data_IF_694187093120
#
_entry.id   IF_694187093120
#
_cell.length_a   1.000
_cell.length_b   1.000
_cell.length_c   1.000
_cell.angle_alpha   90.00
_cell.angle_beta   90.00
_cell.angle_gamma   90.00
#
_symmetry.space_group_name_H-M   'P 1'
#
loop_
_entity.id
_entity.type
_entity.pdbx_description
1 polymer ?
#
# COMPACT_ATOMS: atom_id res chain seq x y z
N UNK A 1 11.42 -12.52 7.09
CA UNK A 1 12.30 -11.30 7.62
C UNK A 1 11.28 -9.93 7.41
N UNK A 2 10.67 -9.83 6.57
CA UNK A 2 9.78 -8.40 5.94
C UNK A 2 8.97 -7.85 7.37
N UNK A 3 8.72 -8.38 8.08
CA UNK A 3 8.13 -8.18 9.54
C UNK A 3 9.29 -7.92 10.77
N UNK A 4 10.67 -8.23 10.82
CA UNK A 4 11.31 -7.48 11.56
C UNK A 4 11.50 -6.47 11.58
N UNK A 5 11.98 -6.06 10.21
CA UNK A 5 11.72 -4.19 9.88
C UNK A 5 10.88 -3.57 10.54
N UNK A 6 9.60 -3.72 10.32
CA UNK A 6 8.53 -2.66 11.08
C UNK A 6 8.61 -2.59 12.59
N UNK A 7 8.56 -3.74 12.98
CA UNK A 7 8.83 -4.19 14.37
C UNK A 7 9.82 -3.44 15.16
N UNK A 8 11.44 -3.36 14.39
CA UNK A 8 12.53 -2.70 15.35
C UNK A 8 12.29 -1.44 15.29
N UNK A 9 11.82 -1.00 13.71
CA UNK A 9 11.72 0.40 13.41
C UNK A 9 10.90 1.16 15.05
N UNK A 10 9.34 0.49 15.17
CA UNK A 10 8.49 1.13 16.16
C UNK A 10 9.35 0.78 17.45
N UNK A 11 10.02 -0.11 17.96
CA UNK A 11 10.50 0.11 18.86
C UNK A 11 11.92 1.28 18.97
N UNK A 12 12.85 1.80 17.76
CA UNK A 12 13.77 2.71 18.03
C UNK A 12 12.65 4.17 17.89
N UNK A 13 11.61 3.82 17.55
CA UNK A 13 10.68 5.75 17.74
C UNK A 13 10.40 5.62 18.72
N UNK A 14 10.12 4.32 19.54
CA UNK A 14 9.86 4.69 21.04
C UNK A 14 10.78 5.31 21.98
N UNK A 15 11.83 3.86 21.76
CA UNK A 15 12.84 4.57 22.38
C UNK A 15 13.81 5.78 22.57
N UNK A 16 13.73 6.28 21.68
CA UNK A 16 14.60 7.21 20.79
C UNK A 16 14.01 8.97 21.15
N UNK A 17 12.73 8.49 21.10
CA UNK A 17 11.92 9.62 21.68
C UNK A 17 11.38 9.46 23.06
N UNK A 18 12.05 8.32 23.72
CA UNK A 18 11.86 8.17 25.51
C UNK A 18 12.89 8.88 25.70
N UNK A 19 14.21 8.59 25.31
CA UNK A 19 15.49 9.27 25.75
C UNK A 19 15.62 10.96 25.25
N UNK A 20 15.10 11.69 24.19
CA UNK A 20 14.71 12.50 23.63
C UNK A 20 13.96 13.32 24.78
N UNK A 21 13.04 12.83 25.45
CA UNK A 21 11.88 13.21 26.31
C UNK A 21 12.71 13.44 27.90
N UNK A 22 14.19 13.01 27.90
CA UNK A 22 15.02 13.38 29.54
C UNK A 22 15.69 14.29 29.15
N UNK A 23 15.87 14.92 27.78
CA UNK A 23 16.61 15.71 27.70
C UNK A 23 15.84 17.41 27.23
N UNK A 24 15.19 17.76 27.98
CA UNK A 24 14.20 18.79 28.10
C UNK A 24 13.75 19.76 27.15
N UNK A 25 14.31 19.08 26.07
CA UNK A 25 13.60 20.05 24.99
C UNK A 25 12.01 19.78 24.80
N UNK A 26 11.09 20.89 24.79
CA UNK A 26 9.62 21.14 24.50
C UNK A 26 9.40 20.48 23.11
N UNK A 27 8.43 19.98 22.67
CA UNK A 27 7.82 19.47 21.71
C UNK A 27 6.97 20.47 20.97
N UNK A 28 7.47 21.83 20.12
CA UNK A 28 6.49 22.23 19.16
C UNK A 28 6.49 21.49 17.93
N UNK A 29 5.32 20.86 17.73
CA UNK A 29 4.29 20.29 16.79
C UNK A 29 3.34 19.31 16.77
N UNK A 30 2.14 19.30 17.19
CA UNK A 30 1.06 18.06 17.39
C UNK A 30 1.18 17.37 16.26
N UNK A 31 1.49 17.51 14.82
CA UNK A 31 1.49 16.86 13.85
C UNK A 31 2.40 15.44 13.96
N UNK A 32 3.59 14.97 14.50
CA UNK A 32 4.35 13.91 14.89
C UNK A 32 3.14 12.69 15.57
N UNK A 33 2.62 13.32 16.87
CA UNK A 33 1.68 12.19 17.58
C UNK A 33 1.07 11.28 16.75
N UNK A 34 0.49 11.88 15.82
CA UNK A 34 -0.54 11.50 14.81
C UNK A 34 0.09 10.09 13.79
N UNK A 35 1.33 10.49 13.69
CA UNK A 35 2.01 9.41 12.32
C UNK A 35 2.70 8.01 13.26
N UNK A 36 3.20 8.72 14.33
CA UNK A 36 3.50 7.76 15.23
C UNK A 36 2.17 6.92 15.94
N UNK A 37 1.24 7.68 16.30
CA UNK A 37 -0.09 6.75 16.78
C UNK A 37 -0.64 5.29 15.64
N UNK A 38 -0.81 6.14 14.12
CA UNK A 38 -0.97 5.51 13.31
C UNK A 38 -0.08 3.83 12.89
N UNK A 39 1.27 4.29 13.37
CA UNK A 39 2.12 3.41 13.53
C UNK A 39 2.31 2.26 14.22
N UNK A 40 1.46 2.60 15.68
CA UNK A 40 1.41 1.67 16.45
C UNK A 40 0.31 1.16 16.42
N UNK A 41 -0.93 1.92 15.62
CA UNK A 41 -1.71 0.83 15.37
C UNK A 41 -1.72 -0.19 14.11
N UNK A 42 -0.73 -0.06 13.04
CA UNK A 42 -0.23 -0.59 12.08
C UNK A 42 0.51 -1.78 12.41
N UNK A 43 1.15 -1.88 13.31
CA UNK A 43 1.62 -3.29 14.21
C UNK A 43 0.90 -3.99 15.05
N UNK A 44 -0.24 -3.37 15.70
CA UNK A 44 -0.88 -4.48 16.64
C UNK A 44 -1.63 -4.25 15.49
N UNK A 45 -2.36 -3.86 14.41
CA UNK A 45 -3.69 -4.77 13.82
C UNK A 45 -2.37 -5.92 12.47
N UNK A 46 -1.55 -5.82 12.55
CA UNK A 46 -0.49 -6.80 11.48
C UNK A 46 -0.57 -8.00 12.39
N UNK A 47 -0.20 -8.14 13.70
CA UNK A 47 0.11 -8.92 15.02
C UNK A 47 -0.89 -9.66 15.10
N UNK A 48 -2.40 -8.84 14.90
CA UNK A 48 -3.37 -9.74 14.74
C UNK A 48 -3.73 -10.74 13.65
N UNK A 49 -3.43 -10.39 12.54
CA UNK A 49 -3.66 -11.12 11.38
C UNK A 49 -2.95 -12.74 11.46
N UNK A 50 -1.61 -12.60 11.88
CA UNK A 50 -1.43 -13.98 11.85
C UNK A 50 -1.41 -14.77 13.12
N UNK A 51 -1.81 -13.67 14.37
CA UNK A 51 -2.08 -14.57 15.83
C UNK A 51 -3.31 -15.34 15.44
N UNK A 52 -4.27 -15.65 14.71
CA UNK A 52 -5.05 -16.15 14.24
C UNK A 52 -5.19 -17.08 13.11
N UNK A 53 -4.36 -17.53 12.38
CA UNK A 53 -4.13 -17.99 11.63
C UNK A 53 -3.25 -19.18 11.77
N UNK A 54 -3.62 -20.33 12.48
CA UNK A 54 -3.18 -21.78 12.44
C UNK A 54 -4.17 -22.50 12.93
N UNK A 55 -3.99 -23.93 12.38
CA UNK A 55 -5.25 -24.96 12.30
C UNK A 55 -6.49 -24.86 11.62
N UNK A 56 -6.63 -24.11 10.03
CA UNK A 56 -7.31 -24.85 9.63
C UNK A 56 -7.71 -25.17 7.76
N UNK A 57 -6.66 -25.75 7.35
CA UNK A 57 -5.88 -26.06 6.16
C UNK A 57 -6.03 -27.29 5.84
N UNK A 58 -6.73 -28.28 6.43
CA UNK A 58 -7.07 -29.78 6.22
C UNK A 58 -8.04 -30.61 5.59
N UNK A 59 -9.12 -29.69 5.88
CA UNK A 59 -10.24 -30.82 5.49
C UNK A 59 -11.22 -30.40 4.35
N UNK A 60 -10.76 -29.10 3.68
CA UNK A 60 -11.22 -28.94 2.30
C UNK A 60 -10.94 -29.36 1.11
N UNK A 61 -10.25 -30.59 0.94
CA UNK A 61 -9.55 -31.19 -0.18
C UNK A 61 -9.88 -32.71 -0.38
N UNK A 62 -11.33 -32.93 0.73
CA UNK A 62 -11.60 -34.22 0.15
C UNK A 62 -13.11 -33.93 -0.26
N UNK A 63 -13.83 -33.06 -0.13
CA UNK A 63 -15.15 -33.19 -0.92
C UNK A 63 -15.18 -32.68 -2.06
N UNK A 64 -13.86 -31.72 -2.43
CA UNK A 64 -13.73 -31.41 -3.79
C UNK A 64 -13.66 -32.79 -4.57
N UNK A 65 -12.72 -34.22 -3.96
CA UNK A 65 -12.52 -34.97 -5.07
C UNK A 65 -13.40 -36.27 -5.66
N UNK A 66 -14.55 -36.23 -4.08
CA UNK A 66 -15.80 -36.78 -4.76
C UNK A 66 -16.88 -36.67 -5.67
N UNK A 67 -16.66 -35.11 -5.94
CA UNK A 67 -17.35 -34.88 -7.09
C UNK A 67 -17.33 -34.95 -8.63
N UNK A 68 -15.86 -35.13 -8.75
CA UNK A 68 -15.19 -35.76 -9.94
C UNK A 68 -15.66 -37.22 -10.97
N UNK A 69 -15.81 -37.85 -9.85
CA UNK A 69 -15.97 -39.37 -10.09
C UNK A 69 -17.10 -40.37 -10.30
N UNK A 70 -18.52 -39.77 -11.05
CA UNK A 70 -19.17 -40.30 -12.08
C UNK A 70 -19.48 -40.82 -13.25
N UNK A 71 -19.64 -41.86 -14.19
CA UNK A 71 -20.18 -42.05 -15.16
C UNK A 71 -21.37 -41.69 -15.64
N UNK A 72 -21.32 -41.19 -16.73
CA UNK A 72 -22.24 -40.69 -17.96
C UNK A 72 -22.83 -42.02 -18.50
N UNK A 73 -24.54 -41.98 -18.91
CA UNK A 73 -25.68 -42.71 -19.42
C UNK A 73 -25.77 -42.18 -20.73
N UNK A 74 -26.14 -42.83 -22.14
CA UNK A 74 -26.56 -42.23 -23.23
C UNK A 74 -27.92 -43.12 -23.57
N UNK A 75 -28.73 -43.50 -23.82
CA UNK A 75 -30.55 -43.91 -24.65
C UNK A 75 -30.39 -42.56 -25.13
N UNK A 76 -31.04 -42.70 -26.65
CA UNK A 76 -31.47 -42.47 -28.05
C UNK A 76 -33.05 -43.26 -27.57
N UNK A 77 -33.62 -42.70 -28.75
CA UNK A 77 -33.74 -42.70 -29.71
C UNK A 77 -35.01 -41.66 -30.38
N UNK A 78 -35.48 -41.12 -31.94
CA UNK A 78 -36.67 -41.37 -32.70
C UNK A 78 -37.12 -39.86 -33.47
N UNK A 79 -37.47 -40.21 -34.47
CA UNK A 79 -39.06 -39.93 -35.22
C UNK A 79 -38.50 -38.37 -35.78
N UNK A 80 -39.20 -37.56 -36.52
CA UNK A 80 -39.32 -37.02 -38.01
C UNK A 80 -40.58 -36.04 -38.20
N UNK A 81 -39.65 -34.63 -39.17
CA UNK A 81 -40.32 -34.38 -40.45
C UNK A 81 -40.43 -33.00 -40.52
N UNK A 82 -40.43 -32.54 -42.02
CA UNK A 82 -39.80 -30.85 -42.54
C UNK A 82 -41.17 -30.65 -44.17
N UNK A 83 -40.87 -29.81 -44.53
CA UNK A 83 -40.77 -28.59 -43.97
C UNK A 83 -42.12 -27.34 -44.66
N UNK A 84 -42.45 -26.39 -45.54
CA UNK A 84 -41.70 -25.80 -46.23
C UNK A 84 -41.18 -23.83 -45.71
N UNK A 85 -41.46 -22.98 -46.35
CA UNK A 85 -41.31 -22.54 -47.81
C UNK A 85 -40.20 -21.36 -47.51
N UNK A 86 -39.18 -20.74 -48.43
CA UNK A 86 -39.41 -19.91 -49.76
C UNK A 86 -39.99 -18.44 -49.61
N UNK A 87 -39.60 -17.79 -50.01
CA UNK A 87 -38.58 -17.33 -51.27
C UNK A 87 -37.39 -16.37 -50.97
N UNK A 88 -36.30 -15.36 -51.55
CA UNK A 88 -36.25 -15.11 -53.33
C UNK A 88 -34.76 -14.89 -53.19
N UNK A 89 -34.21 -14.41 -54.46
CA UNK A 89 -33.26 -13.91 -55.13
C UNK A 89 -33.10 -13.26 -56.22
N UNK A 90 -32.31 -11.97 -56.66
CA UNK A 90 -31.02 -12.25 -57.63
C UNK A 90 -29.71 -11.45 -57.08
N UNK A 91 -28.75 -11.79 -58.19
CA UNK A 91 -27.28 -10.94 -58.12
C UNK A 91 -27.52 -10.22 -59.31
N UNK A 92 -26.44 -9.56 -60.11
CA UNK A 92 -25.16 -9.39 -59.84
C UNK A 92 -24.12 -8.12 -59.48
N UNK A 93 -22.99 -7.48 -59.53
CA UNK A 93 -21.74 -8.01 -60.39
C UNK A 93 -20.93 -7.67 -59.47
N UNK A 94 -19.45 -7.17 -59.44
CA UNK A 94 -18.83 -8.20 -60.24
C UNK A 94 -17.14 -7.82 -60.29
N UNK A 95 -16.03 -8.21 -61.05
CA UNK A 95 -14.28 -8.55 -60.39
C UNK A 95 -13.68 -7.11 -60.83
N UNK A 96 -12.58 -7.25 -60.52
CA UNK A 96 -11.52 -8.10 -60.63
C UNK A 96 -9.97 -7.02 -59.31
N UNK A 97 -9.28 -7.80 -58.53
CA UNK A 97 -8.04 -8.76 -58.87
C UNK A 97 -6.87 -8.27 -59.16
N UNK A 98 -5.71 -8.77 -58.45
CA UNK A 98 -4.67 -8.55 -59.09
C UNK A 98 -3.42 -7.87 -57.93
N UNK A 99 -2.04 -8.74 -57.74
CA UNK A 99 -1.38 -9.06 -56.33
C UNK A 99 -0.09 -7.75 -57.02
N UNK A 100 1.21 -7.71 -56.30
CA UNK A 100 1.52 -7.32 -54.93
C UNK A 100 2.49 -6.30 -55.09
N UNK A 101 2.81 -5.32 -54.79
CA UNK A 101 4.26 -4.26 -54.60
C UNK A 101 4.69 -3.63 -53.22
N UNK A 102 6.14 -3.72 -52.98
CA UNK A 102 6.45 -3.69 -52.11
C UNK A 102 6.76 -1.93 -51.78
N UNK A 103 5.75 -1.58 -50.60
CA UNK A 103 6.42 0.07 -50.27
C UNK A 103 7.23 -0.19 -48.75
N UNK A 104 8.45 0.58 -48.60
CA UNK A 104 8.96 0.69 -47.35
C UNK A 104 8.69 1.37 -46.13
N UNK A 105 8.09 0.71 -45.11
CA UNK A 105 8.46 1.60 -43.87
C UNK A 105 9.51 2.48 -43.45
N UNK A 106 9.25 4.06 -43.53
CA UNK A 106 10.72 4.67 -42.99
C UNK A 106 11.09 4.40 -41.71
N UNK A 107 12.31 3.40 -41.01
CA UNK A 107 12.78 3.14 -40.08
C UNK A 107 12.87 4.28 -39.11
N UNK A 108 12.13 4.95 -38.66
CA UNK A 108 11.89 5.99 -37.25
C UNK A 108 13.13 5.45 -36.45
N UNK A 109 14.21 6.04 -36.36
CA UNK A 109 15.21 5.72 -34.81
C UNK A 109 14.80 5.32 -33.60
N UNK A 110 14.56 4.89 -33.05
CA UNK A 110 14.46 4.00 -31.79
C UNK A 110 15.16 4.66 -30.56
N UNK A 111 14.56 6.32 -30.34
CA UNK A 111 15.95 7.32 -29.72
C UNK A 111 15.91 6.23 -28.18
N UNK A 112 17.21 5.82 -27.85
CA UNK A 112 17.45 5.28 -27.12
C UNK A 112 16.49 5.72 -25.70
N UNK A 113 16.39 4.64 -24.98
CA UNK A 113 15.64 4.59 -23.31
C UNK A 113 16.74 4.90 -22.72
N UNK A 114 17.20 6.05 -22.20
CA UNK A 114 18.20 6.87 -21.51
C UNK A 114 18.32 5.65 -20.70
N UNK A 115 19.24 4.87 -19.78
CA UNK A 115 19.12 3.98 -18.63
C UNK A 115 19.10 4.60 -17.10
N UNK A 116 17.84 4.31 -16.58
CA UNK A 116 17.28 4.92 -15.44
C UNK A 116 17.95 3.82 -14.45
N UNK A 117 19.42 4.06 -14.26
CA UNK A 117 20.46 3.31 -12.82
C UNK A 117 19.65 3.63 -12.04
N UNK A 118 18.61 4.40 -11.62
CA UNK A 118 18.26 4.91 -9.86
C UNK A 118 16.67 4.04 -10.00
N UNK A 119 17.51 3.22 -9.30
CA UNK A 119 15.99 2.47 -8.64
C UNK A 119 14.75 2.66 -8.12
N UNK A 120 13.49 2.26 -8.61
CA UNK A 120 12.37 3.18 -8.03
C UNK A 120 11.72 2.90 -6.75
N UNK A 121 11.22 3.97 -6.36
CA UNK A 121 10.33 3.78 -5.30
C UNK A 121 9.40 3.19 -5.15
N UNK A 122 9.01 1.83 -4.89
CA UNK A 122 7.57 0.87 -4.39
C UNK A 122 6.83 1.60 -3.07
N UNK A 123 5.74 2.18 -2.96
CA UNK A 123 4.94 2.67 -2.50
C UNK A 123 4.54 1.35 -1.52
N UNK A 124 4.21 1.51 -0.44
CA UNK A 124 4.20 0.24 0.23
C UNK A 124 2.77 0.62 1.19
N UNK A 125 2.42 2.14 1.64
CA UNK A 125 1.96 2.39 2.62
C UNK A 125 1.41 3.96 2.47
N UNK A 126 0.10 4.59 2.34
CA UNK A 126 -0.56 5.86 2.25
C UNK A 126 -1.39 5.78 3.47
N UNK A 127 -1.01 6.89 3.88
CA UNK A 127 -1.75 7.09 5.59
C UNK A 127 -2.05 9.07 5.25
N UNK A 128 -3.57 9.17 5.07
CA UNK A 128 -4.62 10.05 4.89
C UNK A 128 -4.78 10.41 5.78
N UNK A 129 -5.60 11.64 6.05
CA UNK A 129 -7.15 12.08 7.37
C UNK A 129 -7.86 13.01 6.12
N UNK A 130 -9.06 12.52 6.81
CA UNK A 130 -10.36 13.10 6.14
C UNK A 130 -11.14 14.08 7.39
N UNK A 131 -12.04 14.91 7.61
CA UNK A 131 -12.83 15.21 8.24
C UNK A 131 -14.20 14.84 8.21
N UNK A 132 -15.20 14.45 8.31
CA UNK A 132 -16.30 13.99 8.21
C UNK A 132 -17.37 15.38 8.44
N UNK A 133 -17.51 16.16 9.82
CA UNK A 133 -17.79 17.20 9.70
C UNK A 133 -18.99 16.88 10.67
N UNK A 134 -19.05 15.82 11.27
CA UNK A 134 -20.35 15.60 12.34
C UNK A 134 -20.07 14.67 13.49
N UNK A 135 -20.49 15.25 14.68
CA UNK A 135 -20.03 14.08 16.19
C UNK A 135 -20.87 12.60 15.68
N UNK A 136 -19.71 11.29 16.43
CA UNK A 136 -20.01 10.37 15.66
C UNK A 136 -20.40 9.84 17.00
N UNK A 137 -21.12 8.59 17.73
CA UNK A 137 -21.25 8.12 18.56
C UNK A 137 -20.53 6.78 18.22
N UNK A 138 -19.39 6.81 18.66
CA UNK A 138 -18.44 5.19 18.08
C UNK A 138 -19.75 4.02 18.85
N UNK A 139 -19.84 3.74 20.08
CA UNK A 139 -20.68 2.61 19.96
C UNK A 139 -21.59 2.34 19.25
N UNK A 140 -22.19 3.26 18.90
CA UNK A 140 -23.50 2.82 18.10
C UNK A 140 -23.00 2.47 16.97
N UNK A 141 -21.97 2.90 16.04
CA UNK A 141 -21.42 2.40 14.78
C UNK A 141 -21.10 1.44 15.25
N UNK A 142 -20.32 1.12 15.80
CA UNK A 142 -19.55 -0.62 16.32
C UNK A 142 -20.84 -1.36 16.51
N UNK A 143 -21.79 -1.14 17.44
CA UNK A 143 -23.25 -2.79 17.56
C UNK A 143 -23.77 -3.12 16.06
N UNK A 144 -23.81 -1.41 15.06
CA UNK A 144 -24.39 -1.94 13.62
C UNK A 144 -23.40 -2.21 12.77
N UNK A 145 -22.06 -2.00 12.63
CA UNK A 145 -21.01 -2.75 11.82
C UNK A 145 -20.11 -3.87 11.94
N UNK A 146 -20.02 -5.08 11.88
CA UNK A 146 -19.77 -6.35 11.69
C UNK A 146 -18.17 -5.80 11.78
N UNK A 147 -17.26 -5.27 10.78
CA UNK A 147 -15.89 -5.45 10.63
C UNK A 147 -15.29 -4.24 11.22
N UNK A 148 -15.82 -3.81 12.43
CA UNK A 148 -15.20 -2.34 13.34
C UNK A 148 -15.09 -2.91 14.88
N UNK A 149 -14.41 -2.32 15.12
CA UNK A 149 -13.85 -2.77 16.80
C UNK A 149 -13.43 -1.43 17.73
N UNK A 150 -14.82 -1.41 19.30
CA UNK A 150 -14.03 -0.19 19.22
C UNK A 150 -13.85 -1.10 21.18
N UNK A 151 -13.13 0.11 22.10
CA UNK A 151 -12.56 -0.65 23.36
C UNK A 151 -11.83 0.97 23.72
N UNK A 152 -12.79 1.87 24.72
CA UNK A 152 -12.59 3.35 24.43
C UNK A 152 -11.29 3.11 25.29
N UNK A 153 -11.33 1.96 26.59
CA UNK A 153 -9.91 1.88 27.16
C UNK A 153 -8.79 1.50 27.31
N UNK A 154 -8.56 0.68 25.95
CA UNK A 154 -7.93 0.47 25.11
C UNK A 154 -7.15 1.42 23.65
N UNK A 155 -8.55 2.18 23.14
CA UNK A 155 -8.06 3.16 22.51
C UNK A 155 -9.28 4.21 22.40
N UNK A 156 -9.45 5.78 22.75
CA UNK A 156 -10.72 6.63 22.64
C UNK A 156 -11.23 6.40 20.81
N UNK A 157 -10.98 5.84 19.84
CA UNK A 157 -11.84 5.61 18.41
C UNK A 157 -12.07 4.41 17.81
N UNK A 158 -12.84 4.40 17.15
CA UNK A 158 -13.23 3.32 16.31
C UNK A 158 -12.32 2.97 15.50
N UNK A 159 -11.74 1.17 15.12
CA UNK A 159 -11.54 0.66 14.44
C UNK A 159 -12.38 0.06 13.11
N UNK A 160 -12.04 0.49 11.74
CA UNK A 160 -12.92 0.21 11.20
C UNK A 160 -12.20 -0.70 9.74
N UNK A 161 -12.80 -1.74 9.07
CA UNK A 161 -11.52 -2.04 8.43
C UNK A 161 -12.81 -2.86 6.71
N UNK A 162 -11.86 -2.41 6.07
CA UNK A 162 -12.78 -3.07 4.08
C UNK A 162 -11.93 -3.66 3.62
N UNK A 163 -12.01 -4.47 2.87
CA UNK A 163 -10.99 -5.63 1.92
C UNK A 163 -10.91 -4.82 0.36
N UNK A 164 -11.55 -3.88 -0.09
CA UNK A 164 -11.62 -3.59 -1.24
C UNK A 164 -11.76 -1.93 -1.54
N UNK A 165 -10.33 -0.70 -1.36
CA UNK A 165 -9.27 -1.84 -0.85
C UNK A 165 -8.37 -1.99 0.41
N UNK A 166 -7.89 -2.92 0.49
CA UNK A 166 -6.88 -3.56 1.86
C UNK A 166 -6.68 -2.36 2.94
N UNK A 167 -8.01 -1.92 3.89
CA UNK A 167 -8.06 -0.36 4.44
C UNK A 167 -8.10 -0.79 5.41
N UNK A 168 -7.61 0.43 6.27
CA UNK A 168 -8.24 0.08 7.87
C UNK A 168 -8.56 1.81 8.45
N UNK A 169 -9.16 2.01 9.02
CA UNK A 169 -9.96 3.60 9.39
C UNK A 169 -9.57 3.87 10.71
N UNK A 170 -9.43 4.76 11.40
CA UNK A 170 -9.34 5.28 12.86
C UNK A 170 -10.06 6.74 12.73
N UNK A 171 -11.71 6.20 13.12
CA UNK A 171 -12.51 6.96 13.46
C UNK A 171 -13.10 7.51 14.75
N UNK A 172 -12.59 9.36 14.86
CA UNK A 172 -12.54 9.73 16.39
C UNK A 172 -14.53 10.41 16.51
N UNK A 173 -14.35 10.17 17.84
CA UNK A 173 -15.78 11.13 18.18
C UNK A 173 -16.14 12.32 17.58
N UNK A 174 -14.85 13.23 17.35
CA UNK A 174 -14.98 14.45 16.43
C UNK A 174 -14.91 14.38 15.05
N UNK A 175 -15.52 13.43 14.00
CA UNK A 175 -15.77 12.91 12.71
C UNK A 175 -14.56 13.52 12.04
N UNK A 176 -13.66 12.94 13.15
CA UNK A 176 -11.98 12.97 12.33
C UNK A 176 -11.56 11.43 12.10
N UNK A 177 -11.49 10.90 10.45
CA UNK A 177 -10.96 9.53 10.29
C UNK A 177 -9.62 10.04 9.66
N UNK A 178 -9.12 8.65 10.09
CA UNK A 178 -7.54 8.39 9.66
C UNK A 178 -7.25 7.57 8.41
N UNK A 179 -6.99 7.14 7.55
CA UNK A 179 -7.10 5.99 6.93
C UNK A 179 -6.00 5.28 6.11
N UNK A 180 -5.36 4.20 6.26
CA UNK A 180 -4.41 3.05 6.42
C UNK A 180 -4.62 2.02 5.83
N UNK A 181 -3.27 1.79 4.99
CA UNK A 181 -3.19 0.74 4.50
C UNK A 181 -3.39 0.23 2.82
N UNK A 182 -3.80 1.56 2.23
CA UNK A 182 -3.83 1.84 0.74
C UNK A 182 -2.42 2.09 0.44
N UNK A 183 -2.14 1.17 -1.31
CA UNK A 183 -0.81 1.65 -1.89
C UNK A 183 -0.61 2.79 -2.87
N UNK A 184 -1.90 3.26 -2.97
CA UNK A 184 -2.20 4.41 -3.70
C UNK A 184 -2.70 5.76 -3.14
N UNK A 185 -2.65 7.18 -3.17
CA UNK A 185 -3.33 8.18 -2.76
C UNK A 185 -4.74 7.92 -3.61
N UNK A 186 -4.84 7.87 -4.87
CA UNK A 186 -6.46 7.45 -5.32
C UNK A 186 -7.04 6.14 -4.09
N UNK A 187 -6.43 4.93 -4.11
CA UNK A 187 -7.06 4.09 -2.81
C UNK A 187 -7.36 4.47 -1.50
N UNK A 188 -6.14 5.68 -1.59
CA UNK A 188 -6.53 6.51 -0.19
C UNK A 188 -7.99 7.09 0.15
N UNK A 189 -8.13 7.76 -1.14
CA UNK A 189 -8.77 8.56 -0.93
C UNK A 189 -10.15 7.55 -1.38
N UNK A 190 -10.44 6.82 -2.25
CA UNK A 190 -11.45 5.82 -2.26
C UNK A 190 -11.88 5.13 -0.92
N UNK A 191 -11.28 4.79 -0.23
CA UNK A 191 -11.11 4.21 0.74
C UNK A 191 -11.68 5.33 1.89
N UNK A 192 -11.25 6.26 2.42
CA UNK A 192 -12.06 7.24 2.95
C UNK A 192 -13.46 7.83 2.62
N UNK A 193 -13.81 7.78 1.17
CA UNK A 193 -14.97 8.04 0.54
C UNK A 193 -15.78 6.80 0.51
N UNK A 194 -15.00 5.51 0.83
CA UNK A 194 -16.16 4.19 1.12
C UNK A 194 -16.39 4.39 2.45
N UNK A 195 -15.46 4.81 3.65
CA UNK A 195 -15.62 4.38 4.77
C UNK A 195 -16.95 6.05 5.25
N UNK A 196 -16.71 7.25 4.68
CA UNK A 196 -17.65 8.10 4.82
C UNK A 196 -19.15 7.78 4.41
N UNK A 197 -19.16 6.88 3.16
CA UNK A 197 -20.61 6.60 3.19
C UNK A 197 -20.77 5.33 3.91
N UNK A 198 -20.38 4.69 4.55
CA UNK A 198 -20.80 3.47 5.43
C UNK A 198 -21.26 4.48 6.62
N UNK A 199 -20.69 5.61 7.39
CA UNK A 199 -21.02 6.46 8.23
C UNK A 199 -22.81 6.79 7.52
N UNK A 200 -22.24 7.53 6.66
CA UNK A 200 -23.69 7.83 5.94
C UNK A 200 -25.35 7.00 6.28
N UNK A 201 -24.46 5.74 5.47
CA UNK A 201 -25.54 4.61 5.71
C UNK A 201 -26.37 3.92 6.96
N UNK A 202 -25.13 4.89 8.20
CA UNK A 202 -25.62 4.44 9.59
C UNK A 202 -26.91 5.49 10.04
N UNK A 203 -27.16 6.70 9.60
CA UNK A 203 -28.33 7.41 9.41
C UNK A 203 -27.06 8.69 10.09
N UNK A 204 -25.60 8.90 9.68
CA UNK A 204 -25.13 10.39 10.46
C UNK A 204 -24.73 11.02 9.33
N UNK A 205 -25.12 12.41 9.41
CA UNK A 205 -24.98 13.55 8.22
C UNK A 205 -23.45 13.71 8.03
N UNK A 206 -22.81 12.61 7.93
CA UNK A 206 -21.51 12.77 7.79
C UNK A 206 -20.89 13.53 6.39
N UNK A 207 -20.09 14.44 5.79
CA UNK A 207 -19.77 14.72 4.66
C UNK A 207 -18.47 14.42 4.42
N UNK A 208 -17.52 14.88 3.63
CA UNK A 208 -16.41 14.73 2.69
C UNK A 208 -15.50 16.20 2.48
N UNK A 209 -14.78 16.40 3.78
CA UNK A 209 -14.17 17.70 4.13
C UNK A 209 -12.34 17.58 4.29
N UNK A 210 -11.51 18.57 3.63
CA UNK A 210 -9.96 18.14 3.99
C UNK A 210 -9.34 17.20 3.97
N UNK A 211 -9.92 15.93 3.22
CA UNK A 211 -9.00 15.26 2.70
C UNK A 211 -7.47 15.92 2.17
N UNK A 212 -6.32 14.54 3.04
CA UNK A 212 -4.54 15.10 3.15
C UNK A 212 -4.61 13.77 2.88
N UNK A 213 -3.08 13.36 2.18
CA UNK A 213 -2.13 12.49 2.70
C UNK A 213 -1.29 13.68 3.69
N UNK A 214 -1.14 12.30 4.84
CA UNK A 214 -0.03 12.77 5.52
C UNK A 214 1.52 12.45 5.83
N UNK A 215 1.07 10.95 5.38
CA UNK A 215 2.55 10.15 4.79
C UNK A 215 2.60 9.29 4.15
N UNK A 216 3.52 9.28 3.05
CA UNK A 216 4.29 8.38 2.22
C UNK A 216 5.19 7.45 3.04
N UNK A 217 4.67 5.76 2.77
CA UNK A 217 5.91 5.32 3.34
C UNK A 217 6.11 4.05 1.48
N UNK A 218 7.51 4.05 0.97
CA UNK A 218 8.26 3.63 0.11
C UNK A 218 9.20 2.80 0.36
N UNK A 219 9.55 1.05 -0.05
CA UNK A 219 10.91 0.56 -0.34
C UNK A 219 11.46 0.80 -2.08
N UNK A 220 13.02 1.04 -1.64
CA UNK A 220 13.52 0.81 -2.76
C UNK A 220 14.60 -0.50 -2.35
N UNK A 221 15.59 -0.62 -3.31
CA UNK A 221 16.38 -2.14 -3.38
C UNK A 221 17.41 -1.42 -4.24
N UNK A 222 18.55 -1.58 -3.69
CA UNK A 222 19.65 -0.79 -4.46
C UNK A 222 20.85 -1.93 -4.85
N UNK A 223 20.27 -3.19 -5.00
CA UNK A 223 20.47 -4.68 -5.31
C UNK A 223 22.16 -5.51 -5.01
N UNK A 224 22.60 -3.90 -3.93
CA UNK A 224 24.08 -4.35 -3.53
C UNK A 224 24.31 -3.83 -2.07
N UNK A 225 25.36 -4.84 -1.73
CA UNK A 225 25.70 -4.23 0.14
C UNK A 225 25.89 -3.01 0.13
N UNK A 226 26.17 -2.10 1.36
CA UNK A 226 26.39 -0.81 1.42
C UNK A 226 27.29 -0.66 2.82
N UNK A 227 28.65 -0.11 3.28
CA UNK A 227 29.49 -0.14 4.18
C UNK A 227 28.43 1.27 5.15
N UNK A 228 27.78 0.55 5.69
CA UNK A 228 27.03 1.62 6.86
C UNK A 228 27.88 1.89 7.95
N UNK A 229 29.04 1.85 8.29
CA UNK A 229 29.66 2.56 9.45
C UNK A 229 30.56 3.65 8.50
N UNK A 230 31.04 3.03 7.61
CA UNK A 230 32.01 4.66 6.79
C UNK A 230 30.82 6.04 6.32
N UNK A 231 29.52 5.31 5.88
CA UNK A 231 28.55 6.44 5.50
C UNK A 231 28.17 7.15 6.89
N UNK A 232 28.21 6.28 8.09
CA UNK A 232 27.91 7.28 9.03
C UNK A 232 28.96 8.06 9.61
N UNK A 233 30.46 7.58 9.48
CA UNK A 233 31.60 8.72 9.91
C UNK A 233 31.56 9.44 8.86
N UNK A 234 31.26 9.64 7.66
CA UNK A 234 30.99 10.62 6.78
C UNK A 234 29.86 11.58 6.72
N UNK A 235 29.33 10.96 6.94
CA UNK A 235 27.60 11.80 7.14
C UNK A 235 27.01 12.14 8.48
N UNK A 236 27.73 11.92 9.77
CA UNK A 236 27.15 11.57 11.13
C UNK A 236 26.27 12.74 11.38
N UNK A 237 26.40 13.86 10.92
CA UNK A 237 25.21 15.30 11.24
C UNK A 237 23.62 15.15 10.35
N UNK A 238 24.06 14.15 9.75
CA UNK A 238 22.69 13.71 8.99
C UNK A 238 22.37 12.50 9.23
N UNK A 239 22.98 11.33 9.59
CA UNK A 239 23.04 9.78 9.87
C UNK A 239 23.06 9.59 11.40
N UNK A 240 22.35 8.55 11.81
CA UNK A 240 22.85 7.72 12.98
C UNK A 240 22.43 6.47 13.18
N UNK A 241 23.69 5.58 13.65
CA UNK A 241 23.86 4.36 13.17
C UNK A 241 24.31 3.92 14.38
N UNK A 242 23.59 2.43 15.27
CA UNK A 242 23.85 2.07 16.63
C UNK A 242 24.06 0.46 15.91
N UNK A 243 24.54 -0.38 15.88
CA UNK A 243 24.07 -1.46 15.69
C UNK A 243 23.80 -2.37 16.64
N UNK A 244 24.28 -1.90 17.71
CA UNK A 244 23.39 -2.80 19.17
C UNK A 244 22.24 -2.05 19.37
N UNK A 245 21.40 -1.26 19.07
CA UNK A 245 20.08 -1.01 18.97
C UNK A 245 19.49 -0.83 17.60
N UNK A 246 20.15 -0.94 16.39
CA UNK A 246 19.65 -1.29 15.13
C UNK A 246 20.24 -1.37 14.15
N UNK A 247 19.79 -2.67 13.17
CA UNK A 247 20.50 -3.22 12.14
C UNK A 247 20.33 -2.06 10.98
N UNK A 248 20.29 -0.83 10.93
CA UNK A 248 19.81 -0.40 9.77
C UNK A 248 20.42 1.45 10.41
N UNK A 249 21.14 2.36 9.12
CA UNK A 249 21.42 3.29 9.35
C UNK A 249 19.59 4.39 9.36
N UNK A 250 19.97 5.24 10.16
CA UNK A 250 19.01 6.25 10.54
C UNK A 250 18.94 7.67 9.56
N UNK A 251 18.76 7.89 8.20
CA UNK A 251 19.41 9.13 7.62
C UNK A 251 18.41 10.24 7.39
N UNK A 252 18.61 11.34 8.21
CA UNK A 252 17.61 12.64 7.96
C UNK A 252 18.06 13.20 6.95
N UNK A 253 17.34 13.32 5.54
CA UNK A 253 17.48 14.27 4.45
C UNK A 253 16.82 15.62 4.90
N UNK A 254 17.50 17.09 4.71
CA UNK A 254 16.75 17.94 4.65
C UNK A 254 16.19 18.55 4.01
N UNK A 255 16.11 18.23 2.43
CA UNK A 255 15.33 18.76 1.02
C UNK A 255 15.66 17.49 0.28
N UNK A 256 14.39 17.16 0.11
CA UNK A 256 13.27 16.90 0.76
C UNK A 256 13.52 16.48 2.18
N UNK A 257 12.28 17.01 3.00
CA UNK A 257 12.31 16.66 4.21
C UNK A 257 11.45 15.16 4.67
N UNK A 258 12.63 14.22 4.29
CA UNK A 258 12.69 12.68 4.47
C UNK A 258 13.35 11.98 4.84
N UNK A 259 13.08 11.17 6.06
CA UNK A 259 13.94 9.89 6.73
C UNK A 259 14.06 8.73 6.36
N UNK A 260 15.22 8.73 6.02
CA UNK A 260 15.59 6.86 5.30
C UNK A 260 16.41 6.05 6.21
N UNK A 261 16.29 4.82 5.63
CA UNK A 261 16.35 3.62 6.78
C UNK A 261 16.79 2.58 5.82
N UNK A 262 18.25 2.93 5.97
CA UNK A 262 19.28 2.28 5.09
C UNK A 262 20.01 0.82 5.56
N UNK A 263 19.93 -0.07 5.34
CA UNK A 263 20.19 -1.57 5.71
C UNK A 263 21.72 -2.24 4.85
N UNK A 264 22.51 -2.84 5.57
CA UNK A 264 23.31 -3.58 4.84
C UNK A 264 23.66 -4.25 3.68
N UNK A 265 22.39 -4.47 3.26
CA UNK A 265 21.97 -5.25 2.25
C UNK A 265 21.23 -4.28 1.13
N UNK A 266 21.62 -3.35 1.14
CA UNK A 266 21.05 -2.48 -0.18
C UNK A 266 19.40 -2.03 -0.27
N UNK A 267 18.44 -2.42 1.09
CA UNK A 267 17.63 -1.99 1.47
C UNK A 267 16.80 -0.73 1.77
N UNK A 268 16.53 0.03 1.20
CA UNK A 268 15.78 1.26 1.79
C UNK A 268 14.27 1.44 2.41
N UNK A 269 13.83 1.91 3.20
CA UNK A 269 12.67 2.25 3.70
C UNK A 269 12.46 3.79 3.57
N UNK A 270 11.66 4.56 3.11
CA UNK A 270 11.46 5.48 2.70
C UNK A 270 10.55 6.29 3.37
N UNK A 271 10.50 7.49 4.41
CA UNK A 271 8.98 8.00 5.43
C UNK A 271 8.96 9.07 5.37
N UNK A 272 7.97 9.88 5.26
CA UNK A 272 8.39 11.41 5.75
C UNK A 272 7.39 12.36 4.92
N UNK A 273 7.50 11.85 3.61
CA UNK A 273 6.69 12.23 2.09
C UNK A 273 5.51 12.50 2.36
N UNK A 274 5.11 13.41 1.63
CA UNK A 274 3.57 13.92 1.17
C UNK A 274 3.17 13.32 0.07
N UNK A 275 4.00 13.71 -0.94
CA UNK A 275 4.14 13.28 -1.99
C UNK A 275 4.64 12.38 -3.01
N UNK A 276 4.81 11.83 -3.77
CA UNK A 276 5.42 10.88 -4.63
C UNK A 276 6.55 11.27 -5.16
N UNK A 277 6.43 12.67 -5.76
CA UNK A 277 8.14 13.35 -5.96
C UNK A 277 9.14 13.45 -5.13
N UNK A 278 8.41 13.60 -3.55
CA UNK A 278 9.46 13.66 -2.51
C UNK A 278 9.91 12.47 -2.49
N UNK A 279 9.66 11.60 -2.74
CA UNK A 279 10.29 10.09 -2.97
C UNK A 279 11.47 9.87 -3.91
N UNK A 280 11.01 10.40 -5.18
CA UNK A 280 12.06 10.15 -6.23
C UNK A 280 13.12 11.09 -5.76
N UNK A 281 12.86 12.56 -5.53
CA UNK A 281 13.76 13.25 -5.35
C UNK A 281 15.06 13.10 -4.01
N UNK A 282 14.34 12.00 -2.79
CA UNK A 282 14.96 11.77 -2.49
C UNK A 282 15.99 11.12 -2.79
N UNK A 283 15.27 10.04 -3.29
CA UNK A 283 16.59 8.74 -4.43
C UNK A 283 17.61 8.88 -4.71
N UNK A 284 17.13 10.58 -6.00
CA UNK A 284 17.76 10.72 -6.70
C UNK A 284 19.04 11.38 -5.85
N UNK A 285 19.07 11.97 -4.61
CA UNK A 285 20.19 12.86 -3.86
C UNK A 285 20.87 11.63 -3.44
N UNK A 286 19.85 10.71 -3.01
CA UNK A 286 20.50 10.06 -2.06
C UNK A 286 21.86 8.44 -2.64
N UNK A 287 21.25 8.37 -3.62
CA UNK A 287 21.58 7.48 -4.99
C UNK A 287 22.80 7.27 -4.78
N UNK A 288 23.72 8.45 -5.88
CA UNK A 288 24.99 8.38 -6.04
C UNK A 288 25.92 8.43 -4.68
N UNK A 289 25.31 8.82 -3.55
CA UNK A 289 26.51 8.79 -2.54
C UNK A 289 26.50 7.32 -1.59
N UNK A 290 25.11 6.39 -1.72
CA UNK A 290 25.33 4.42 -1.62
C UNK A 290 25.98 4.22 -2.56
N UNK A 291 26.05 4.92 -3.88
CA UNK A 291 26.69 4.00 -5.29
C UNK A 291 28.08 3.91 -4.57
N UNK A 292 29.17 5.12 -3.84
CA UNK A 292 30.16 5.37 -3.84
C UNK A 292 31.06 4.25 -2.64
N UNK A 293 29.71 3.81 -1.21
CA UNK A 293 30.03 3.35 -0.44
C UNK A 293 29.10 1.96 -0.53
N UNK A 294 29.10 1.58 -1.71
CA UNK A 294 28.88 0.12 -2.19
C UNK A 294 30.24 -0.69 -1.60
N UNK A 295 29.96 -1.94 -1.10
CA UNK A 295 31.08 -2.67 -0.90
C UNK A 295 30.91 -3.42 -1.64
N UNK A 296 32.36 -3.62 -1.90
CA UNK A 296 33.10 -4.51 -2.66
C UNK A 296 33.25 -6.16 -2.23
#
# INVERSE_FOLDING_TARGET
MRFKMVSTLSILLGSFWANFRRNGCQPVQPRVQTTLFVFNKFTNSVRRKEGGMATLEQDDNEELKQLLNAPVRNITEDICMAPPLSTNVPRPSTSQNVNPSTTMNPMVPNTANSTKEIPEACVQNVVSTVNLGTELRLMYINTRTRNSEYNPARFTGLIMRIRNPTTTALIFRSGKLVCTGARSEADSCLAARKFARIIQKLGFPAKFYNFKVQNIVATCDLKFPIKLENLNQMHGQFSSYEPELYSGLIYRMVLPRVVLLIFVNGKIVLTGAKKRSELQDALNNIYPILKSFRKQ
#
